data_IF_027301283653
#
_entry.id   IF_027301283653
#
_cell.length_a   1.000
_cell.length_b   1.000
_cell.length_c   1.000
_cell.angle_alpha   90.00
_cell.angle_beta   90.00
_cell.angle_gamma   90.00
#
_symmetry.space_group_name_H-M   'P 1'
#
loop_
_entity.id
_entity.type
_entity.pdbx_description
1 polymer ?
#
# COMPACT_ATOMS: atom_id res chain seq x y z
N UNK A 1 1.33 23.81 32.13
CA UNK A 1 0.33 23.78 31.10
C UNK A 1 0.26 24.91 29.95
N UNK A 2 0.46 24.95 28.90
CA UNK A 2 0.46 25.88 28.21
C UNK A 2 -1.09 25.47 27.13
N UNK A 3 -1.98 26.44 27.34
CA UNK A 3 -3.19 25.97 26.55
C UNK A 3 -2.81 25.97 25.26
N UNK A 4 -3.86 24.55 24.23
CA UNK A 4 -3.46 24.27 23.02
C UNK A 4 -4.06 25.57 22.19
N UNK A 5 -3.75 26.19 21.15
CA UNK A 5 -4.24 27.11 20.08
C UNK A 5 -5.41 26.74 19.59
N UNK A 6 -6.59 27.77 19.53
CA UNK A 6 -7.85 28.04 19.58
C UNK A 6 -7.83 26.72 17.82
N UNK A 7 -7.10 27.16 16.81
CA UNK A 7 -7.32 26.36 15.14
C UNK A 7 -6.75 24.97 15.94
N UNK A 8 -5.89 24.22 16.82
CA UNK A 8 -5.58 23.23 16.89
C UNK A 8 -6.64 22.20 17.68
N UNK A 9 -7.26 23.07 18.69
CA UNK A 9 -8.23 22.03 19.37
C UNK A 9 -9.49 22.16 18.55
N UNK A 10 -9.98 23.09 17.37
CA UNK A 10 -10.77 22.70 16.13
C UNK A 10 -10.66 21.07 15.19
N UNK A 11 -9.17 21.48 14.66
CA UNK A 11 -8.85 20.31 14.29
C UNK A 11 -8.53 19.11 15.13
N UNK A 12 -8.28 18.97 16.06
CA UNK A 12 -8.53 17.97 17.17
C UNK A 12 -10.48 17.49 17.65
N UNK A 13 -10.74 18.26 17.75
CA UNK A 13 -12.61 18.00 17.38
C UNK A 13 -13.22 17.13 16.12
N UNK A 14 -12.58 17.98 14.70
CA UNK A 14 -12.81 17.37 13.65
C UNK A 14 -12.86 15.62 13.49
N UNK A 15 -11.13 15.83 13.96
CA UNK A 15 -10.37 14.24 13.98
C UNK A 15 -11.32 13.63 15.05
N UNK A 16 -11.72 13.82 16.35
CA UNK A 16 -12.03 13.01 17.50
C UNK A 16 -13.76 12.28 16.80
N UNK A 17 -14.42 13.03 16.24
CA UNK A 17 -15.57 13.09 15.37
C UNK A 17 -15.73 11.76 14.29
N UNK A 18 -14.30 12.25 13.79
CA UNK A 18 -14.28 10.88 12.42
C UNK A 18 -13.39 9.96 13.35
N UNK A 19 -13.08 9.56 14.57
CA UNK A 19 -12.18 8.61 14.97
C UNK A 19 -12.58 7.27 14.69
N UNK A 20 -13.78 7.00 14.64
CA UNK A 20 -14.20 5.30 13.94
C UNK A 20 -13.37 4.89 12.64
N UNK A 21 -13.11 6.02 11.78
CA UNK A 21 -12.65 5.56 10.52
C UNK A 21 -11.20 5.33 10.43
N UNK A 22 -10.61 5.23 11.51
CA UNK A 22 -8.81 5.62 11.69
C UNK A 22 -8.54 4.25 11.61
N UNK A 23 -7.65 3.66 10.90
CA UNK A 23 -6.35 2.57 11.36
C UNK A 23 -5.87 2.84 12.27
N UNK A 24 -5.32 1.42 12.88
CA UNK A 24 -4.37 1.64 13.94
C UNK A 24 -2.96 2.47 14.05
N UNK A 25 -2.28 2.72 13.08
CA UNK A 25 -1.42 3.70 12.76
C UNK A 25 -1.75 4.78 12.59
N UNK A 26 -2.70 5.25 11.86
CA UNK A 26 -3.24 6.64 12.00
C UNK A 26 -3.40 7.18 13.38
N UNK A 27 -4.08 6.26 14.46
CA UNK A 27 -4.29 7.15 15.20
C UNK A 27 -3.36 6.59 16.67
N UNK A 28 -2.44 5.65 16.26
CA UNK A 28 -0.97 6.17 17.04
C UNK A 28 -0.63 7.45 15.91
N UNK A 29 -0.44 7.96 14.99
CA UNK A 29 0.15 9.38 14.04
C UNK A 29 -0.48 10.59 15.13
N UNK A 30 -2.00 9.96 15.02
CA UNK A 30 -2.75 11.33 15.68
C UNK A 30 -2.37 11.54 17.26
N UNK A 31 -2.09 10.26 17.58
CA UNK A 31 -1.27 10.30 19.37
C UNK A 31 0.26 11.50 18.95
N UNK A 32 0.70 10.76 18.22
CA UNK A 32 2.44 11.37 18.21
C UNK A 32 2.42 12.91 17.96
N UNK A 33 1.65 13.32 16.54
CA UNK A 33 1.89 14.44 16.50
C UNK A 33 0.95 15.43 16.95
N UNK A 34 -0.51 15.50 17.08
CA UNK A 34 -1.15 16.09 18.00
C UNK A 34 -1.89 15.91 19.58
N UNK A 35 -0.86 15.42 19.94
CA UNK A 35 -1.04 15.36 21.57
C UNK A 35 -2.45 14.59 21.91
N UNK A 36 -2.85 13.84 21.13
CA UNK A 36 -4.12 13.01 21.55
C UNK A 36 -3.87 11.94 22.36
N UNK A 37 -4.77 11.74 23.70
CA UNK A 37 -4.23 10.64 24.41
C UNK A 37 -4.95 9.60 24.17
N UNK A 38 -4.76 8.36 24.41
CA UNK A 38 -5.75 7.49 23.89
C UNK A 38 -6.89 7.29 24.74
N UNK A 39 -7.13 7.98 25.90
CA UNK A 39 -8.17 8.21 26.49
C UNK A 39 -9.25 8.97 26.15
N UNK A 40 -8.45 10.17 25.68
CA UNK A 40 -9.52 11.01 24.77
C UNK A 40 -10.44 10.42 23.25
N UNK A 41 -8.99 9.33 22.78
CA UNK A 41 -9.83 8.81 21.98
C UNK A 41 -10.97 7.46 22.08
N UNK A 42 -10.86 6.61 23.03
CA UNK A 42 -11.94 6.18 24.01
C UNK A 42 -12.75 7.04 23.76
N UNK A 43 -12.80 7.37 24.54
CA UNK A 43 -13.92 8.98 25.04
C UNK A 43 -14.80 9.29 23.71
N UNK A 44 -13.94 9.56 22.88
CA UNK A 44 -14.22 9.92 21.61
C UNK A 44 -15.16 8.42 20.46
N UNK A 45 -15.17 7.09 21.01
CA UNK A 45 -15.91 6.48 20.83
C UNK A 45 -14.92 5.49 20.07
N UNK A 46 -14.01 5.10 20.18
CA UNK A 46 -13.00 4.49 19.41
C UNK A 46 -13.76 3.03 19.44
N UNK A 47 -13.56 1.77 18.42
CA UNK A 47 -13.94 0.63 18.69
C UNK A 47 -13.21 -0.51 19.14
N UNK A 48 -13.90 -1.13 19.45
CA UNK A 48 -13.28 -2.66 19.69
C UNK A 48 -11.92 -2.78 19.43
N UNK A 49 -12.50 -3.22 17.56
CA UNK A 49 -11.28 -3.64 16.24
C UNK A 49 -10.44 -2.71 16.17
N UNK A 50 -10.50 -1.16 16.78
CA UNK A 50 -9.57 -0.30 16.35
C UNK A 50 -8.40 -0.68 17.87
N UNK A 51 -9.04 -0.73 19.17
CA UNK A 51 -8.07 -1.15 20.10
C UNK A 51 -7.44 -2.06 19.58
N UNK A 52 -7.95 -3.69 19.18
CA UNK A 52 -7.33 -4.76 19.25
C UNK A 52 -6.56 -4.65 17.63
N UNK A 53 -6.85 -3.92 17.18
CA UNK A 53 -5.80 -3.03 16.00
C UNK A 53 -4.12 -2.50 16.31
N UNK A 54 -4.70 -1.59 16.82
CA UNK A 54 -3.65 -0.90 17.86
C UNK A 54 -2.17 -2.49 18.90
N UNK A 55 -3.29 -3.40 19.20
CA UNK A 55 -2.48 -4.25 20.43
C UNK A 55 -2.24 -5.32 19.31
N UNK A 56 -1.98 -5.39 17.81
CA UNK A 56 -1.62 -6.12 17.00
C UNK A 56 -0.28 -5.89 16.26
N UNK A 57 -1.08 -4.33 15.49
CA UNK A 57 -0.22 -3.70 15.07
C UNK A 57 1.24 -2.16 15.21
N UNK A 58 0.28 -2.01 16.32
CA UNK A 58 1.36 -1.28 17.12
C UNK A 58 1.75 -1.43 19.04
N UNK A 59 2.08 -2.72 19.33
CA UNK A 59 2.38 -2.83 20.28
C UNK A 59 2.57 -2.09 21.27
N UNK A 60 3.98 -1.83 20.88
CA UNK A 60 4.80 -1.26 21.53
C UNK A 60 4.15 0.47 21.87
N UNK A 61 3.46 0.93 21.15
CA UNK A 61 2.32 2.12 21.63
C UNK A 61 1.44 1.78 23.30
N UNK A 62 1.16 0.98 23.07
CA UNK A 62 -0.09 0.20 24.27
C UNK A 62 0.77 -0.32 25.17
N UNK A 63 1.45 -1.01 25.08
CA UNK A 63 3.00 -1.34 26.08
C UNK A 63 3.10 0.55 26.73
N UNK A 64 3.88 0.96 26.47
CA UNK A 64 4.04 2.52 26.99
C UNK A 64 2.99 2.98 27.34
N UNK A 65 2.05 3.85 26.69
CA UNK A 65 1.03 3.92 27.45
C UNK A 65 0.18 3.47 28.98
N UNK A 66 0.31 2.28 28.95
CA UNK A 66 0.38 0.89 30.19
C UNK A 66 1.36 1.57 31.10
N UNK A 67 2.65 1.29 30.86
CA UNK A 67 3.57 1.70 31.53
C UNK A 67 3.77 2.84 31.96
N UNK A 68 3.61 3.86 31.06
CA UNK A 68 3.60 5.10 31.60
C UNK A 68 2.10 5.70 32.73
N UNK A 69 1.47 4.68 33.20
CA UNK A 69 0.02 5.00 33.70
C UNK A 69 -0.88 5.99 32.96
N UNK A 70 -0.41 5.93 31.78
CA UNK A 70 -1.39 7.29 30.94
C UNK A 70 -2.88 6.48 30.50
N UNK A 71 -2.88 5.28 30.29
CA UNK A 71 -3.90 4.70 30.86
C UNK A 71 -4.33 3.03 31.72
N UNK A 72 -5.19 2.70 32.50
CA UNK A 72 -5.49 1.56 32.89
C UNK A 72 -5.77 0.23 32.23
N UNK A 73 -5.47 -1.07 32.57
CA UNK A 73 -5.93 -2.12 32.21
C UNK A 73 -6.99 -2.31 32.12
N UNK A 74 -7.79 -2.06 33.39
CA UNK A 74 -9.09 -1.72 33.30
C UNK A 74 -9.90 -0.75 32.41
N UNK A 75 -9.63 0.43 32.12
CA UNK A 75 -10.13 1.28 31.09
C UNK A 75 -10.16 0.55 29.89
N UNK A 76 -9.01 0.35 29.49
CA UNK A 76 -8.83 -1.10 27.92
C UNK A 76 -9.65 -1.95 27.70
N UNK A 77 -9.97 -2.80 28.90
CA UNK A 77 -11.13 -3.49 28.71
C UNK A 77 -12.36 -3.37 28.89
N UNK A 78 -12.75 -2.11 29.60
CA UNK A 78 -14.17 -1.15 29.52
C UNK A 78 -14.40 -0.55 28.52
N UNK A 79 -13.23 -0.32 27.81
CA UNK A 79 -13.45 0.14 26.15
C UNK A 79 -13.52 -0.96 25.30
N UNK A 80 -13.20 -2.16 25.32
CA UNK A 80 -13.55 -3.48 24.61
C UNK A 80 -12.51 -4.00 24.16
N UNK A 81 -10.96 -3.84 24.44
CA UNK A 81 -10.36 -4.29 23.86
C UNK A 81 -9.96 -5.53 24.54
N UNK A 82 -9.73 -7.03 23.51
CA UNK A 82 -9.67 -8.15 23.71
C UNK A 82 -8.97 -8.52 25.06
N UNK A 83 -9.34 -9.49 25.83
CA UNK A 83 -8.49 -9.41 27.79
C UNK A 83 -7.42 -10.53 26.76
N UNK A 84 -7.40 -11.53 25.88
CA UNK A 84 -6.11 -12.34 25.24
C UNK A 84 -5.02 -11.26 25.05
N UNK A 85 -5.59 -10.47 23.79
CA UNK A 85 -4.68 -9.31 23.64
C UNK A 85 -3.76 -8.97 24.42
N UNK A 86 -4.63 -7.96 25.56
CA UNK A 86 -3.99 -7.23 26.55
C UNK A 86 -3.12 -8.23 27.72
N UNK A 87 -3.54 -9.23 27.95
CA UNK A 87 -3.04 -10.34 28.29
C UNK A 87 -1.36 -10.56 27.84
N UNK A 88 -1.12 -10.96 26.46
CA UNK A 88 -0.03 -11.19 25.40
C UNK A 88 0.76 -9.71 25.87
N UNK A 89 0.33 -8.55 25.92
CA UNK A 89 0.96 -7.27 25.61
C UNK A 89 2.10 -7.33 26.90
N UNK A 90 1.43 -7.56 27.99
CA UNK A 90 1.98 -7.41 29.63
C UNK A 90 2.39 -7.98 29.94
N UNK A 91 2.96 -9.22 29.36
CA UNK A 91 3.96 -10.95 29.72
C UNK A 91 3.94 -11.06 31.30
N UNK A 92 3.05 -11.88 31.51
CA UNK A 92 2.45 -12.19 32.59
C UNK A 92 3.95 -12.20 33.51
N UNK A 93 3.64 -11.21 34.35
CA UNK A 93 4.49 -10.69 35.10
C UNK A 93 4.49 -10.51 36.47
N UNK A 94 3.64 -11.11 37.51
CA UNK A 94 3.29 -11.37 39.27
C UNK A 94 4.76 -12.07 39.93
N UNK A 95 5.86 -11.60 40.60
CA UNK A 95 6.37 -12.34 41.48
C UNK A 95 6.13 -11.28 42.90
N UNK A 96 5.69 -12.28 43.87
CA UNK A 96 5.62 -11.82 45.15
C UNK A 96 5.85 -13.16 46.10
N UNK A 97 6.94 -13.40 46.53
CA UNK A 97 7.30 -14.54 48.04
C UNK A 97 7.25 -13.74 48.91
N UNK A 98 7.72 -14.52 50.32
CA UNK A 98 7.08 -15.89 50.70
C UNK A 98 6.05 -16.07 51.95
N UNK A 99 5.23 -17.07 52.19
CA UNK A 99 5.42 -18.02 53.40
C UNK A 99 5.06 -19.46 53.32
N UNK A 100 5.50 -20.33 54.12
CA UNK A 100 5.78 -21.58 53.80
C UNK A 100 4.77 -23.04 53.65
N UNK A 101 5.17 -24.45 53.43
CA UNK A 101 4.41 -25.21 52.53
C UNK A 101 3.45 -25.90 53.31
N UNK A 102 2.30 -26.26 52.43
CA UNK A 102 2.66 -28.16 52.53
C UNK A 102 2.26 -28.31 51.03
N UNK A 103 3.06 -29.46 50.50
CA UNK A 103 2.64 -30.84 49.83
C UNK A 103 2.13 -30.28 48.46
N UNK A 104 3.24 -31.30 47.53
CA UNK A 104 2.59 -31.38 46.03
C UNK A 104 1.18 -32.72 45.92
N UNK A 105 0.35 -31.85 45.17
CA UNK A 105 -0.16 -32.67 43.95
C UNK A 105 -0.71 -32.45 42.77
N UNK A 106 -0.18 -33.24 41.45
CA UNK A 106 0.10 -32.61 40.39
C UNK A 106 -1.17 -32.04 39.69
N UNK A 107 -1.13 -30.53 39.11
CA UNK A 107 -2.32 -30.50 38.29
C UNK A 107 -1.07 -29.66 36.89
N UNK A 108 -0.94 -30.37 36.08
CA UNK A 108 -0.95 -29.34 34.86
C UNK A 108 -1.83 -28.83 34.36
N UNK A 109 -1.46 -27.45 34.44
CA UNK A 109 -2.31 -26.51 33.27
C UNK A 109 -1.58 -25.64 32.55
N UNK A 110 -0.94 -25.08 31.64
CA UNK A 110 -0.19 -24.42 30.83
C UNK A 110 -1.31 -24.30 29.49
N UNK A 111 -2.20 -23.65 29.70
CA UNK A 111 -3.34 -23.95 28.06
C UNK A 111 -3.13 -23.39 27.54
N UNK A 112 -2.60 -23.57 26.04
CA UNK A 112 -2.51 -22.77 25.27
C UNK A 112 -3.73 -22.67 24.46
N UNK A 113 -4.59 -21.95 25.02
CA UNK A 113 -5.72 -21.42 24.23
C UNK A 113 -5.78 -21.12 22.94
N UNK A 114 -6.44 -21.98 22.26
CA UNK A 114 -6.88 -22.48 21.10
C UNK A 114 -7.61 -21.17 20.73
N UNK A 115 -8.08 -20.86 19.03
CA UNK A 115 -9.19 -20.28 18.50
C UNK A 115 -10.34 -20.94 18.89
N UNK A 116 -11.50 -19.94 19.11
CA UNK A 116 -12.69 -20.49 19.38
C UNK A 116 -13.57 -21.29 18.50
N UNK A 117 -14.62 -22.02 18.42
CA UNK A 117 -14.93 -22.22 17.28
C UNK A 117 -15.55 -21.38 16.05
N UNK A 118 -16.25 -20.25 16.79
CA UNK A 118 -16.67 -19.04 15.90
C UNK A 118 -15.70 -18.82 15.37
N UNK A 119 -14.57 -17.92 15.62
CA UNK A 119 -13.31 -17.64 14.82
C UNK A 119 -13.08 -18.83 13.78
N UNK A 120 -12.70 -19.46 14.51
CA UNK A 120 -12.14 -21.23 13.28
C UNK A 120 -13.51 -21.15 12.23
N UNK A 121 -14.34 -20.90 12.27
CA UNK A 121 -15.55 -20.93 10.77
C UNK A 121 -15.46 -19.72 10.08
N UNK A 122 -15.40 -18.84 10.76
CA UNK A 122 -15.13 -17.74 10.29
C UNK A 122 -14.06 -17.45 9.90
N UNK A 123 -12.58 -17.89 9.99
CA UNK A 123 -11.51 -18.13 9.17
C UNK A 123 -11.60 -18.75 7.89
N UNK A 124 -12.38 -20.36 7.92
CA UNK A 124 -12.52 -21.11 7.08
C UNK A 124 -13.49 -20.53 6.21
N UNK A 125 -14.47 -19.74 6.39
CA UNK A 125 -15.24 -19.19 5.39
C UNK A 125 -14.47 -18.22 4.93
N UNK A 126 -13.70 -17.19 5.38
CA UNK A 126 -12.48 -16.22 4.42
C UNK A 126 -12.09 -17.67 3.64
N UNK A 127 -10.96 -18.48 4.18
CA UNK A 127 -10.35 -18.92 3.00
C UNK A 127 -10.90 -19.66 2.26
N UNK A 128 -12.16 -20.26 2.64
CA UNK A 128 -12.89 -20.98 1.33
C UNK A 128 -12.77 -20.12 0.21
N UNK A 129 -13.18 -18.54 0.18
CA UNK A 129 -13.70 -17.58 -0.31
C UNK A 129 -12.65 -17.32 -0.75
N UNK A 130 -10.79 -17.64 -0.93
CA UNK A 130 -9.64 -17.05 -0.88
C UNK A 130 -9.17 -15.77 -0.54
N UNK A 131 -10.37 -15.80 0.50
CA UNK A 131 -10.30 -14.21 1.17
C UNK A 131 -9.61 -14.49 2.84
N UNK A 132 -8.97 -13.52 3.21
CA UNK A 132 -8.14 -13.43 4.66
C UNK A 132 -6.81 -13.16 4.27
N UNK A 133 -5.93 -12.43 5.38
CA UNK A 133 -4.18 -12.00 5.31
C UNK A 133 -3.85 -13.57 5.41
N UNK A 134 -2.72 -13.49 4.06
CA UNK A 134 -1.56 -14.38 4.63
C UNK A 134 -0.76 -14.02 5.74
N UNK A 135 -0.64 -13.43 6.49
CA UNK A 135 -0.04 -13.00 7.50
C UNK A 135 -0.46 -13.94 8.94
N UNK A 136 -2.05 -13.46 8.53
CA UNK A 136 -2.98 -13.94 10.22
C UNK A 136 -2.36 -15.59 9.86
N UNK A 137 -2.87 -15.54 8.45
CA UNK A 137 -2.61 -17.76 8.09
C UNK A 137 -1.39 -18.35 8.78
N UNK A 138 -0.18 -17.42 8.82
CA UNK A 138 0.77 -17.94 8.80
C UNK A 138 1.04 -17.80 10.30
N UNK A 139 0.64 -16.68 10.82
CA UNK A 139 0.61 -16.47 12.64
C UNK A 139 -0.17 -17.84 12.92
N UNK A 140 -0.96 -17.74 12.71
CA UNK A 140 -2.14 -19.36 12.90
C UNK A 140 -1.59 -20.52 12.99
N UNK A 141 -0.65 -20.79 11.83
CA UNK A 141 0.12 -22.07 11.47
C UNK A 141 1.18 -21.97 12.51
N UNK A 142 2.30 -21.03 12.53
CA UNK A 142 3.15 -21.15 13.56
C UNK A 142 3.03 -20.87 14.87
N UNK A 143 1.59 -20.87 15.43
CA UNK A 143 1.17 -20.92 17.02
C UNK A 143 0.63 -22.54 16.89
N UNK A 144 0.41 -23.26 16.06
CA UNK A 144 -0.44 -24.32 15.93
C UNK A 144 -2.10 -23.77 15.93
N UNK A 145 -2.52 -23.20 15.99
CA UNK A 145 -3.89 -22.70 15.74
C UNK A 145 -4.69 -23.24 14.92
N UNK A 146 -4.23 -23.49 13.76
CA UNK A 146 -4.94 -24.76 12.62
C UNK A 146 -3.98 -25.09 12.29
N UNK A 147 -3.69 -26.46 11.52
CA UNK A 147 -3.20 -27.25 11.38
C UNK A 147 -3.06 -27.72 9.72
N UNK A 148 -2.28 -27.72 9.06
CA UNK A 148 -2.20 -27.59 7.41
C UNK A 148 -3.00 -28.76 6.91
N UNK A 149 -3.41 -30.12 7.65
CA UNK A 149 -4.47 -30.93 7.67
C UNK A 149 -5.77 -29.92 7.53
N UNK A 150 -6.39 -29.11 8.28
CA UNK A 150 -6.95 -28.08 8.60
C UNK A 150 -7.33 -27.59 6.96
N UNK A 151 -5.75 -26.72 6.72
CA UNK A 151 -6.20 -25.98 5.54
C UNK A 151 -6.67 -26.81 4.51
N UNK A 152 -6.03 -28.01 3.91
CA UNK A 152 -5.96 -29.03 3.22
C UNK A 152 -8.00 -29.52 2.97
N UNK A 153 -8.63 -30.07 4.00
CA UNK A 153 -9.92 -30.03 4.38
C UNK A 153 -10.42 -28.98 3.71
N UNK A 154 -10.10 -27.33 4.11
CA UNK A 154 -10.78 -26.24 3.52
C UNK A 154 -10.82 -25.77 2.46
N UNK A 155 -9.68 -26.87 1.80
CA UNK A 155 -10.00 -26.88 0.02
C UNK A 155 -8.61 -25.96 -0.11
N UNK A 156 -7.33 -25.69 0.69
CA UNK A 156 -6.40 -24.80 0.11
C UNK A 156 -5.68 -25.75 -0.02
N UNK A 157 -4.85 -25.93 -1.48
CA UNK A 157 -3.83 -27.00 -2.02
C UNK A 157 -2.68 -26.74 -1.53
N UNK A 158 -1.77 -28.32 -1.53
CA UNK A 158 -0.80 -28.20 -0.56
C UNK A 158 0.07 -27.38 -1.00
N UNK A 159 0.59 -26.49 -2.67
CA UNK A 159 1.57 -25.79 -2.87
C UNK A 159 1.03 -24.37 -2.11
N UNK A 160 0.50 -24.01 -1.90
CA UNK A 160 -0.60 -22.54 -1.30
C UNK A 160 -0.50 -23.05 0.16
N UNK A 161 -0.64 -23.94 0.59
CA UNK A 161 -0.26 -24.07 2.16
C UNK A 161 1.72 -23.92 2.29
N UNK A 162 1.90 -24.32 1.22
CA UNK A 162 3.49 -24.51 1.66
C UNK A 162 4.01 -23.02 1.85
N UNK A 163 3.63 -21.60 0.93
CA UNK A 163 3.43 -20.67 0.18
C UNK A 163 3.65 -19.40 1.26
N UNK A 164 2.35 -20.34 2.55
CA UNK A 164 1.54 -19.78 3.35
C UNK A 164 2.67 -19.56 4.92
N UNK A 165 2.92 -20.98 5.23
CA UNK A 165 4.25 -21.22 5.91
C UNK A 165 5.42 -20.79 5.71
N UNK A 166 5.64 -20.32 4.47
CA UNK A 166 6.74 -19.45 4.35
C UNK A 166 6.67 -18.01 3.56
N UNK A 167 5.55 -17.46 3.84
CA UNK A 167 5.10 -16.22 4.15
C UNK A 167 5.86 -15.09 4.42
N UNK A 168 6.40 -14.41 3.67
CA UNK A 168 7.09 -13.09 4.23
C UNK A 168 6.39 -11.96 4.02
N UNK A 169 6.44 -10.57 4.40
CA UNK A 169 5.85 -9.52 4.52
C UNK A 169 7.38 -8.79 3.16
N UNK A 170 6.60 -8.19 2.21
CA UNK A 170 7.49 -7.60 0.97
C UNK A 170 7.97 -6.33 1.39
N UNK A 171 8.32 -6.01 2.95
CA UNK A 171 7.94 -4.55 3.02
C UNK A 171 9.96 -3.97 2.86
N UNK A 172 10.31 -2.41 2.79
CA UNK A 172 11.04 -2.07 2.54
C UNK A 172 10.41 -0.58 3.80
N UNK A 173 11.71 -0.56 4.24
CA UNK A 173 12.08 0.34 5.10
C UNK A 173 12.70 1.57 5.09
N UNK A 174 11.65 2.69 4.74
CA UNK A 174 11.91 3.79 3.67
C UNK A 174 12.83 5.02 4.80
N UNK A 175 14.14 5.18 4.15
CA UNK A 175 14.53 6.37 4.45
C UNK A 175 13.95 7.30 5.28
N UNK A 176 14.89 8.39 6.11
CA UNK A 176 14.51 9.59 6.27
C UNK A 176 14.00 10.19 4.95
N UNK A 177 13.60 11.29 5.17
CA UNK A 177 13.35 11.95 3.72
C UNK A 177 14.64 12.80 3.30
N UNK A 178 15.25 13.12 4.21
CA UNK A 178 16.12 14.10 3.85
C UNK A 178 17.86 13.54 3.37
N UNK A 179 17.69 12.22 3.67
CA UNK A 179 18.44 11.30 3.00
C UNK A 179 18.36 10.70 1.62
N UNK A 180 17.47 10.88 0.95
CA UNK A 180 16.89 10.69 -0.37
C UNK A 180 17.82 11.87 -1.46
N UNK A 181 18.42 10.80 -2.14
CA UNK A 181 19.44 11.96 -3.77
C UNK A 181 18.71 12.13 -4.16
N UNK A 182 19.06 13.75 -4.60
CA UNK A 182 18.01 14.33 -5.72
C UNK A 182 17.80 13.68 -7.24
N UNK A 183 17.10 13.89 -7.88
CA UNK A 183 16.62 12.83 -9.20
C UNK A 183 17.64 13.00 -10.37
N UNK A 184 18.21 12.15 -10.80
CA UNK A 184 19.07 12.07 -12.17
C UNK A 184 18.56 13.07 -13.00
N UNK A 185 19.49 14.40 -13.34
CA UNK A 185 19.21 15.13 -14.44
C UNK A 185 19.31 14.77 -15.48
N UNK A 186 18.79 15.07 -16.96
CA UNK A 186 18.56 14.78 -18.21
C UNK A 186 18.21 13.02 -18.34
N UNK A 187 17.36 13.00 -17.37
CA UNK A 187 16.12 11.64 -17.57
C UNK A 187 14.62 12.28 -17.96
N UNK A 188 14.46 11.21 -17.94
CA UNK A 188 12.77 11.11 -18.01
C UNK A 188 12.16 10.10 -16.67
N UNK A 189 11.15 11.20 -16.38
CA UNK A 189 10.67 10.69 -15.17
C UNK A 189 9.63 9.95 -14.84
N UNK A 190 9.15 9.07 -14.38
CA UNK A 190 7.75 8.46 -14.32
C UNK A 190 7.24 8.38 -13.26
N UNK A 191 6.18 9.08 -13.25
CA UNK A 191 5.36 8.54 -11.64
C UNK A 191 4.40 7.65 -11.69
N UNK A 192 4.55 7.10 -10.55
CA UNK A 192 3.06 5.92 -10.57
C UNK A 192 2.15 6.77 -9.30
N UNK A 193 0.80 7.05 -9.52
CA UNK A 193 -0.13 7.91 -8.72
C UNK A 193 -1.43 7.04 -8.40
N UNK A 194 -1.80 7.11 -7.39
CA UNK A 194 -3.10 6.32 -7.28
C UNK A 194 -3.52 6.20 -5.86
N UNK A 195 -4.38 5.89 -5.36
CA UNK A 195 -5.24 5.77 -4.24
C UNK A 195 -4.19 4.62 -3.29
N UNK A 196 -4.14 4.44 -1.97
CA UNK A 196 -3.56 3.03 -1.36
C UNK A 196 -4.06 1.91 -1.79
N UNK A 197 -3.61 0.48 -2.17
CA UNK A 197 -4.12 -0.18 -2.41
C UNK A 197 -4.83 -0.14 -3.93
N UNK A 198 -4.17 0.29 -4.15
CA UNK A 198 -4.60 -0.07 -6.42
C UNK A 198 -4.07 -0.38 -6.81
N UNK A 199 -2.64 -1.42 -6.24
CA UNK A 199 -1.51 -2.05 -7.05
C UNK A 199 -0.49 -1.29 -7.26
N UNK A 200 -0.27 0.07 -7.43
CA UNK A 200 0.97 0.87 -7.97
C UNK A 200 2.29 -0.05 -7.27
N UNK A 201 2.60 -0.08 -6.81
CA UNK A 201 3.81 -0.95 -5.87
C UNK A 201 3.83 -2.47 -6.69
N UNK A 202 2.86 -3.03 -6.63
CA UNK A 202 2.80 -3.98 -7.60
C UNK A 202 2.99 -4.18 -8.89
N UNK A 203 2.34 -3.07 -9.88
CA UNK A 203 2.63 -2.87 -11.14
C UNK A 203 3.85 -2.57 -11.31
N UNK A 204 4.42 -1.94 -10.34
CA UNK A 204 5.96 -1.12 -10.81
C UNK A 204 6.48 -2.39 -10.43
N UNK A 205 6.88 -3.39 -9.44
CA UNK A 205 7.03 -4.80 -9.53
C UNK A 205 7.41 -5.50 -10.30
N UNK A 206 5.92 -5.46 -11.34
CA UNK A 206 6.21 -6.53 -11.78
C UNK A 206 6.62 -6.47 -13.66
N UNK A 207 6.44 -4.71 -13.72
CA UNK A 207 6.76 -3.85 -14.73
C UNK A 207 8.54 -3.98 -14.91
N UNK A 208 9.18 -3.98 -13.65
CA UNK A 208 10.58 -4.04 -13.15
C UNK A 208 11.27 -5.76 -13.73
N UNK A 209 10.26 -6.34 -12.97
CA UNK A 209 10.88 -7.83 -13.32
C UNK A 209 10.30 -8.48 -14.92
N UNK A 210 9.40 -7.87 -15.36
CA UNK A 210 9.50 -7.85 -16.65
C UNK A 210 10.31 -7.25 -17.75
N UNK A 211 11.03 -6.40 -17.35
CA UNK A 211 12.45 -5.55 -17.97
C UNK A 211 12.90 -6.15 -17.84
N UNK A 212 13.58 -6.89 -16.68
CA UNK A 212 14.93 -7.45 -15.95
C UNK A 212 14.57 -8.30 -16.76
N UNK A 213 13.93 -9.27 -16.87
CA UNK A 213 14.13 -10.30 -17.78
C UNK A 213 14.16 -10.40 -19.24
N UNK A 214 13.78 -8.80 -19.71
CA UNK A 214 14.12 -8.88 -21.40
C UNK A 214 14.89 -8.26 -21.75
N UNK A 215 16.34 -7.88 -20.16
CA UNK A 215 17.09 -7.33 -20.48
C UNK A 215 17.00 -5.59 -21.17
N UNK A 216 16.10 -4.89 -21.01
CA UNK A 216 15.81 -3.82 -20.88
C UNK A 216 15.80 -2.73 -20.19
N UNK A 217 16.48 -3.45 -19.20
CA UNK A 217 16.81 -1.81 -18.33
C UNK A 217 18.41 -2.44 -17.73
N UNK A 218 18.79 -1.70 -16.96
CA UNK A 218 20.27 -1.43 -16.57
C UNK A 218 19.96 -0.77 -15.19
N UNK A 219 20.61 -1.40 -13.86
CA UNK A 219 20.42 -0.85 -12.99
C UNK A 219 21.38 0.26 -12.76
N UNK A 220 21.23 1.05 -11.93
CA UNK A 220 22.34 2.36 -11.38
C UNK A 220 22.30 2.49 -10.11
N UNK A 221 23.81 3.06 -9.36
CA UNK A 221 23.90 3.19 -8.34
C UNK A 221 23.77 4.57 -7.50
N UNK A 222 22.99 5.42 -8.24
CA UNK A 222 22.77 6.36 -8.04
C UNK A 222 21.60 7.06 -6.67
N UNK A 223 20.88 6.06 -6.69
CA UNK A 223 19.96 5.91 -5.01
C UNK A 223 20.25 4.36 -4.74
N UNK A 224 20.75 4.21 -3.64
CA UNK A 224 21.43 2.80 -2.70
C UNK A 224 19.83 2.55 -2.30
N UNK A 225 19.07 3.54 -2.04
CA UNK A 225 17.57 3.32 -1.25
C UNK A 225 16.64 2.59 -2.27
N UNK A 226 16.75 3.36 -3.79
CA UNK A 226 15.86 2.85 -4.66
C UNK A 226 15.85 1.67 -4.71
N UNK A 227 17.37 1.28 -5.48
CA UNK A 227 18.06 0.16 -5.28
C UNK A 227 17.77 -1.04 -5.07
N UNK A 228 17.85 -0.98 -3.32
CA UNK A 228 17.18 -2.13 -2.45
C UNK A 228 15.76 -2.14 -2.37
N UNK A 229 15.17 -0.99 -2.30
CA UNK A 229 13.51 -1.24 -2.72
C UNK A 229 13.52 -1.92 -3.81
N UNK A 230 13.77 -1.94 -5.21
CA UNK A 230 13.60 -2.42 -6.62
C UNK A 230 13.95 -3.95 -5.90
N UNK A 231 14.65 -3.87 -5.11
CA UNK A 231 15.21 -5.47 -5.19
C UNK A 231 13.94 -6.57 -4.38
N UNK A 232 13.97 -5.55 -3.51
CA UNK A 232 12.57 -6.14 -2.47
C UNK A 232 11.70 -6.15 -3.15
N UNK A 233 10.69 -5.75 -4.03
CA UNK A 233 9.45 -5.75 -4.49
C UNK A 233 9.38 -6.76 -5.31
N UNK A 234 10.71 -6.62 -6.57
CA UNK A 234 11.06 -7.55 -7.57
C UNK A 234 11.49 -8.91 -7.39
N UNK A 235 11.81 -9.23 -5.95
CA UNK A 235 12.23 -10.29 -5.61
C UNK A 235 10.54 -10.72 -5.16
N UNK A 236 9.97 -10.11 -4.61
CA UNK A 236 8.74 -10.61 -4.16
C UNK A 236 7.67 -10.83 -5.40
N UNK A 237 7.72 -10.21 -6.41
CA UNK A 237 6.85 -11.00 -7.48
C UNK A 237 7.36 -12.25 -8.37
N UNK A 238 8.55 -12.34 -8.41
CA UNK A 238 9.09 -13.38 -8.54
C UNK A 238 9.33 -14.87 -7.99
N UNK A 239 8.82 -14.37 -6.36
CA UNK A 239 8.91 -15.62 -5.53
C UNK A 239 7.04 -15.31 -5.54
N UNK A 240 6.30 -14.90 -6.07
CA UNK A 240 4.89 -15.02 -5.78
C UNK A 240 4.47 -14.46 -4.36
N UNK A 241 4.88 -13.23 -3.81
CA UNK A 241 4.61 -12.46 -2.58
C UNK A 241 4.24 -11.25 -3.22
N UNK A 242 3.51 -10.56 -3.07
CA UNK A 242 2.94 -8.67 -3.41
C UNK A 242 3.51 -8.42 -1.98
N UNK A 243 4.05 -6.73 -2.90
CA UNK A 243 4.48 -5.69 -1.79
C UNK A 243 3.74 -5.52 -1.11
N UNK A 244 3.72 -4.91 0.25
CA UNK A 244 2.72 -4.43 1.14
C UNK A 244 3.05 -2.73 0.63
N UNK A 245 1.74 -2.12 1.50
CA UNK A 245 1.53 -0.94 1.36
C UNK A 245 2.68 -0.08 1.31
N UNK A 246 3.10 0.80 0.37
CA UNK A 246 4.01 1.94 0.77
C UNK A 246 3.65 2.71 1.85
N UNK A 247 4.93 3.06 2.72
CA UNK A 247 4.70 3.24 3.97
C UNK A 247 4.18 5.19 3.82
N UNK A 248 3.31 5.38 4.52
CA UNK A 248 2.92 7.07 4.06
C UNK A 248 3.39 8.08 4.34
N UNK A 249 4.75 7.99 4.64
CA UNK A 249 5.59 9.01 5.18
C UNK A 249 6.53 8.98 3.40
N UNK A 250 6.73 8.07 2.78
CA UNK A 250 7.49 7.71 1.86
C UNK A 250 7.36 7.59 0.48
N UNK A 251 8.16 8.54 -0.41
CA UNK A 251 8.33 9.16 -2.05
C UNK A 251 9.38 8.30 -2.61
N UNK A 252 9.74 7.19 -3.08
CA UNK A 252 10.73 6.75 -3.63
C UNK A 252 11.18 7.13 -5.09
N UNK A 253 12.47 6.64 -5.27
CA UNK A 253 12.98 6.41 -6.89
C UNK A 253 13.75 5.28 -7.35
N UNK A 254 13.26 5.02 -8.18
CA UNK A 254 13.67 3.84 -8.88
C UNK A 254 15.27 4.36 -9.38
N UNK A 255 15.71 4.34 -9.58
CA UNK A 255 17.14 4.69 -11.07
C UNK A 255 17.22 3.80 -11.74
N UNK A 256 16.86 3.82 -13.08
CA UNK A 256 17.17 2.42 -13.90
C UNK A 256 17.22 3.35 -15.44
N UNK A 257 18.58 2.79 -16.34
CA UNK A 257 18.75 3.17 -17.87
C UNK A 257 17.61 2.09 -18.33
N UNK A 258 16.72 2.70 -19.42
CA UNK A 258 16.16 2.24 -19.65
C UNK A 258 16.16 2.16 -21.44
N UNK A 259 16.16 0.61 -22.48
CA UNK A 259 16.24 0.84 -23.20
C UNK A 259 15.26 1.52 -24.38
N UNK A 260 15.48 2.37 -24.61
CA UNK A 260 14.71 3.04 -26.16
C UNK A 260 14.34 2.24 -27.49
N UNK A 261 13.43 2.93 -28.04
CA UNK A 261 13.16 2.56 -29.29
C UNK A 261 14.08 2.25 -30.44
N UNK A 262 15.01 2.92 -29.75
CA UNK A 262 16.72 3.21 -30.98
C UNK A 262 17.25 1.80 -30.19
N UNK A 263 17.21 1.16 -28.73
CA UNK A 263 17.70 0.51 -28.78
C UNK A 263 18.64 0.84 -27.63
N UNK A 264 18.69 1.82 -27.70
CA UNK A 264 19.81 2.81 -26.66
C UNK A 264 19.31 2.87 -25.31
N UNK A 265 20.44 2.99 -24.41
CA UNK A 265 20.13 3.61 -23.19
C UNK A 265 19.68 4.83 -22.70
N UNK A 266 18.77 5.34 -21.68
CA UNK A 266 18.25 6.66 -21.60
C UNK A 266 18.03 6.69 -20.38
N UNK A 267 18.28 7.48 -19.78
CA UNK A 267 18.25 7.75 -17.86
C UNK A 267 16.96 7.89 -17.64
N UNK A 268 16.38 6.99 -16.81
CA UNK A 268 15.00 7.01 -16.03
C UNK A 268 14.63 7.22 -14.54
N UNK A 269 13.73 8.21 -14.24
CA UNK A 269 13.54 7.91 -12.66
C UNK A 269 12.03 7.55 -12.12
N UNK A 270 11.94 6.21 -12.02
CA UNK A 270 10.81 5.56 -11.89
C UNK A 270 10.24 6.15 -10.36
N UNK A 271 9.12 6.85 -10.01
CA UNK A 271 8.68 7.75 -8.46
C UNK A 271 7.69 6.67 -8.41
N UNK A 272 7.62 6.02 -7.02
CA UNK A 272 6.69 5.27 -6.43
C UNK A 272 6.23 6.25 -5.55
N UNK A 273 4.69 6.97 -5.35
CA UNK A 273 4.43 7.83 -4.33
C UNK A 273 3.44 6.53 -3.37
N UNK A 274 3.48 7.10 -1.65
CA UNK A 274 2.48 6.92 -0.77
C UNK A 274 1.02 7.34 -1.36
N UNK A 275 -0.05 6.11 -1.20
CA UNK A 275 -1.41 6.49 -1.36
C UNK A 275 -1.74 7.80 -0.43
N UNK A 276 -1.16 7.65 1.03
CA UNK A 276 -1.60 8.92 1.93
C UNK A 276 -1.27 10.02 1.54
N UNK A 277 0.44 10.17 1.09
CA UNK A 277 1.18 11.42 0.35
C UNK A 277 0.02 11.74 -0.60
N UNK A 278 -0.49 11.37 -1.76
CA UNK A 278 -1.30 11.62 -2.80
C UNK A 278 -2.41 11.92 -2.10
N UNK A 279 -3.68 11.59 -1.06
CA UNK A 279 -4.58 12.16 -0.50
C UNK A 279 -4.11 13.08 0.07
N UNK A 280 -2.84 13.63 1.00
CA UNK A 280 -2.18 14.89 1.58
C UNK A 280 -2.38 15.87 0.64
N UNK A 281 -1.62 14.98 -0.49
CA UNK A 281 -1.72 16.47 -1.42
C UNK A 281 -3.10 17.09 -1.93
N UNK A 282 -4.01 16.21 -2.54
CA UNK A 282 -5.31 16.74 -2.68
C UNK A 282 -6.09 17.04 -1.93
N UNK A 283 -6.00 17.02 -0.35
CA UNK A 283 -6.80 17.64 1.07
C UNK A 283 -5.99 18.59 1.28
N UNK A 284 -4.84 18.66 1.29
CA UNK A 284 -3.86 19.78 2.22
C UNK A 284 -2.90 20.74 0.94
N UNK A 285 -2.89 20.37 -0.20
CA UNK A 285 -1.64 21.14 -0.72
C UNK A 285 -0.59 21.26 -0.63
N UNK A 286 0.52 21.96 -1.28
CA UNK A 286 2.10 21.82 -1.52
C UNK A 286 3.08 22.02 -0.26
N UNK A 287 2.22 22.83 1.37
CA UNK A 287 3.39 22.69 1.65
C UNK A 287 3.30 21.62 3.16
N UNK A 288 2.55 20.78 2.96
CA UNK A 288 3.21 19.40 3.02
C UNK A 288 3.77 18.41 2.60
N UNK A 289 3.83 19.15 0.88
CA UNK A 289 5.25 18.70 0.04
C UNK A 289 6.31 19.17 -0.09
N UNK A 290 6.33 19.98 0.63
CA UNK A 290 7.61 20.76 0.35
C UNK A 290 9.15 20.42 0.33
N UNK A 291 9.19 19.11 0.81
CA UNK A 291 10.26 18.07 1.10
C UNK A 291 10.45 17.66 -0.09
N UNK A 292 9.22 17.42 -0.86
CA UNK A 292 9.32 16.13 -2.07
C UNK A 292 9.21 17.25 -3.40
N UNK A 293 8.86 18.49 -3.15
CA UNK A 293 8.79 19.68 -4.26
C UNK A 293 9.49 19.43 -5.61
N UNK A 294 10.97 19.25 -5.14
CA UNK A 294 12.06 18.99 -6.34
C UNK A 294 12.03 17.93 -6.68
N UNK A 295 11.01 17.10 -6.52
CA UNK A 295 10.95 15.75 -7.16
C UNK A 295 9.94 15.86 -8.12
N UNK A 296 8.65 16.82 -7.92
CA UNK A 296 7.79 17.19 -9.08
C UNK A 296 8.80 18.75 -10.11
N UNK A 297 8.84 19.67 -9.44
CA UNK A 297 9.59 20.95 -10.18
C UNK A 297 10.47 20.90 -10.97
N UNK A 298 11.05 19.83 -10.90
CA UNK A 298 12.33 19.82 -12.20
C UNK A 298 12.58 19.94 -13.21
N UNK A 299 13.19 19.57 -13.97
CA UNK A 299 13.56 20.31 -15.53
C UNK A 299 13.13 18.78 -16.45
N UNK A 300 13.18 18.05 -15.79
CA UNK A 300 13.06 16.26 -16.73
C UNK A 300 11.77 16.48 -17.01
N UNK A 301 11.60 15.86 -18.46
CA UNK A 301 10.37 14.92 -19.25
C UNK A 301 9.42 14.26 -18.39
N UNK A 302 8.25 14.29 -18.22
CA UNK A 302 7.19 13.54 -17.36
C UNK A 302 7.00 12.35 -17.87
N UNK A 303 6.47 11.74 -17.59
CA UNK A 303 4.98 10.37 -17.65
C UNK A 303 4.32 10.65 -16.57
N UNK A 304 3.19 10.47 -16.54
CA UNK A 304 2.39 10.21 -15.37
C UNK A 304 1.66 9.27 -15.74
N UNK A 305 1.38 7.85 -14.63
CA UNK A 305 1.13 7.11 -15.04
C UNK A 305 -0.04 6.90 -13.27
N UNK A 306 -1.40 7.46 -13.73
CA UNK A 306 -2.71 6.69 -12.92
C UNK A 306 -3.48 5.58 -12.70
N UNK A 307 -3.06 4.73 -11.86
CA UNK A 307 -3.26 3.71 -11.11
C UNK A 307 -4.35 3.86 -10.70
N UNK A 308 -5.77 2.99 -11.49
CA UNK A 308 -7.14 3.22 -10.92
C UNK A 308 -7.48 1.48 -10.64
N UNK A 309 -8.03 1.47 -9.49
CA UNK A 309 -8.43 0.58 -9.06
C UNK A 309 -9.98 0.02 -9.67
N UNK A 310 -9.76 -1.61 -10.19
CA UNK A 310 -11.22 -1.77 -10.60
C UNK A 310 -11.85 -2.43 -9.56
N UNK A 311 -13.31 -2.37 -9.39
CA UNK A 311 -14.04 -2.41 -8.89
C UNK A 311 -15.28 -3.22 -9.04
N UNK A 312 -15.32 -4.89 -9.08
CA UNK A 312 -16.40 -5.80 -9.69
C UNK A 312 -17.39 -5.72 -9.53
N UNK A 313 -17.82 -4.88 -8.17
CA UNK A 313 -19.22 -4.80 -7.97
C UNK A 313 -19.24 -3.03 -7.26
N UNK A 314 -19.22 -1.93 -8.34
CA UNK A 314 -18.99 -0.98 -8.50
C UNK A 314 -20.41 0.15 -7.89
N UNK A 315 -21.67 -0.97 -7.84
CA UNK A 315 -22.66 -0.33 -6.61
C UNK A 315 -22.48 -0.54 -5.37
N UNK A 316 -21.88 -1.80 -4.95
CA UNK A 316 -21.10 -1.80 -3.78
C UNK A 316 -20.00 -0.79 -2.78
N UNK A 317 -19.37 -0.70 -4.17
CA UNK A 317 -17.98 0.26 -4.08
C UNK A 317 -17.95 1.51 -4.63
N UNK A 318 -19.22 2.09 -4.51
CA UNK A 318 -19.58 3.69 -4.94
C UNK A 318 -18.81 4.46 -4.67
N UNK A 319 -18.46 4.76 -2.93
CA UNK A 319 -18.16 5.47 -2.36
C UNK A 319 -16.40 5.82 -2.90
N UNK A 320 -16.15 4.18 -2.55
CA UNK A 320 -14.70 4.33 -3.29
C UNK A 320 -14.17 4.82 -4.00
N UNK A 321 -15.33 4.55 -5.24
CA UNK A 321 -15.03 4.64 -6.74
C UNK A 321 -15.18 6.34 -6.61
N UNK A 322 -16.27 7.18 -6.29
CA UNK A 322 -16.11 8.29 -5.96
C UNK A 322 -14.77 8.86 -5.70
N UNK A 323 -14.71 8.67 -3.97
CA UNK A 323 -13.36 9.00 -3.93
C UNK A 323 -12.23 9.18 -4.20
N UNK A 324 -12.08 7.83 -4.88
CA UNK A 324 -10.61 7.95 -5.96
C UNK A 324 -10.80 8.53 -7.07
N UNK A 325 -11.74 9.14 -7.77
CA UNK A 325 -12.47 9.95 -9.08
C UNK A 325 -11.85 11.07 -8.47
N UNK A 326 -12.47 12.01 -7.01
CA UNK A 326 -12.34 12.90 -6.45
C UNK A 326 -10.34 13.68 -6.41
N UNK A 327 -10.20 12.48 -5.62
CA UNK A 327 -8.95 12.56 -5.04
C UNK A 327 -7.55 12.73 -6.13
N UNK A 328 -7.85 11.63 -7.73
CA UNK A 328 -7.49 12.35 -8.57
C UNK A 328 -8.13 13.27 -9.40
N UNK A 329 -8.87 14.12 -9.25
CA UNK A 329 -9.00 15.40 -9.91
C UNK A 329 -8.16 16.57 -9.18
N UNK A 330 -7.51 16.28 -7.91
CA UNK A 330 -7.69 17.45 -7.10
C UNK A 330 -5.59 16.98 -7.76
N UNK A 331 -5.48 16.15 -7.65
CA UNK A 331 -3.99 16.05 -7.93
C UNK A 331 -3.81 16.50 -9.22
N UNK A 332 -4.32 16.13 -10.07
CA UNK A 332 -4.46 16.37 -11.06
C UNK A 332 -3.78 18.02 -12.05
N UNK A 333 -5.51 18.56 -10.83
CA UNK A 333 -4.97 20.50 -10.93
C UNK A 333 -4.10 20.47 -9.87
N UNK A 334 -3.66 19.87 -9.17
CA UNK A 334 -2.35 20.58 -8.57
C UNK A 334 -1.73 20.60 -9.24
N UNK A 335 -1.05 19.23 -10.10
CA UNK A 335 0.14 19.20 -11.43
C UNK A 335 -0.34 20.14 -12.13
N UNK A 336 -1.24 20.49 -12.62
CA UNK A 336 -1.32 21.68 -13.68
C UNK A 336 -0.83 22.76 -12.78
N UNK A 337 -1.61 22.94 -11.69
CA UNK A 337 -1.01 24.68 -11.36
C UNK A 337 0.56 24.80 -10.90
N UNK A 338 1.09 23.47 -10.36
CA UNK A 338 2.56 23.50 -10.27
C UNK A 338 3.47 23.56 -11.45
N UNK A 339 2.54 23.65 -12.50
CA UNK A 339 3.10 23.59 -13.70
C UNK A 339 4.28 22.71 -14.07
N UNK A 340 3.39 21.08 -13.42
CA UNK A 340 4.53 19.73 -13.90
C UNK A 340 3.67 19.24 -15.48
N UNK A 341 1.73 19.85 -16.17
CA UNK A 341 2.00 19.48 -16.78
C UNK A 341 2.37 20.00 -17.88
N UNK A 342 3.15 20.83 -18.39
CA UNK A 342 4.69 21.61 -19.29
C UNK A 342 5.13 20.59 -19.38
N UNK A 343 5.58 20.29 -18.66
CA UNK A 343 6.55 18.96 -18.74
C UNK A 343 6.40 17.46 -18.90
N UNK A 344 4.84 17.04 -18.84
CA UNK A 344 4.52 16.04 -18.83
C UNK A 344 4.20 15.31 -20.51
N UNK A 345 4.83 14.22 -21.29
CA UNK A 345 5.04 14.07 -22.45
C UNK A 345 3.75 12.96 -22.50
N UNK A 346 3.39 12.45 -21.52
CA UNK A 346 2.29 11.40 -21.61
C UNK A 346 1.27 11.52 -20.20
N UNK A 347 0.22 11.05 -20.09
CA UNK A 347 -0.65 10.75 -18.90
C UNK A 347 -0.96 8.91 -19.38
N UNK A 348 -0.79 8.23 -18.62
CA UNK A 348 -1.36 6.97 -18.71
C UNK A 348 -2.65 6.25 -17.54
N UNK A 349 -3.69 6.61 -18.12
CA UNK A 349 -4.67 5.83 -17.02
C UNK A 349 -4.76 3.80 -17.07
N UNK A 350 -4.28 3.32 -16.06
CA UNK A 350 -3.86 1.72 -15.81
C UNK A 350 -5.09 1.30 -15.12
N UNK A 351 -5.97 0.98 -15.53
CA UNK A 351 -6.81 0.01 -14.74
C UNK A 351 -6.69 -1.12 -14.30
N UNK A 352 -6.58 -1.54 -12.81
CA UNK A 352 -5.97 -2.64 -12.48
C UNK A 352 -6.76 -3.86 -12.22
N UNK A 353 -6.47 -4.60 -12.08
CA UNK A 353 -7.13 -6.70 -11.61
C UNK A 353 -8.06 -6.50 -13.06
N UNK A 354 -7.67 -6.45 -14.51
CA UNK A 354 -7.94 -6.93 -15.33
C UNK A 354 -8.17 -8.49 -16.11
N UNK A 355 -7.80 -8.90 -15.03
CA UNK A 355 -8.04 -10.45 -14.87
C UNK A 355 -9.74 -10.74 -14.38
N UNK A 356 -10.31 -9.81 -13.45
CA UNK A 356 -11.40 -9.86 -13.13
C UNK A 356 -12.26 -8.92 -14.34
N UNK A 357 -12.13 -8.69 -14.78
CA UNK A 357 -12.95 -7.73 -15.91
C UNK A 357 -13.99 -8.70 -16.92
N UNK A 358 -14.89 -8.49 -17.25
CA UNK A 358 -15.92 -9.22 -17.77
C UNK A 358 -14.82 -10.22 -19.15
N UNK A 359 -15.73 -10.81 -20.12
CA UNK A 359 -15.10 -11.24 -21.04
C UNK A 359 -15.30 -10.39 -22.42
N UNK A 360 -14.33 -10.52 -23.42
CA UNK A 360 -14.22 -9.48 -24.13
C UNK A 360 -12.80 -8.88 -24.36
N UNK A 361 -13.01 -7.37 -25.49
CA UNK A 361 -12.15 -6.77 -25.53
C UNK A 361 -11.98 -5.81 -24.18
N UNK A 362 -11.19 -6.30 -23.37
CA UNK A 362 -10.36 -6.09 -22.48
C UNK A 362 -10.23 -3.89 -22.26
N UNK A 363 -9.80 -3.56 -23.69
CA UNK A 363 -8.57 -2.46 -24.00
C UNK A 363 -10.09 -1.60 -24.03
N UNK A 364 -11.79 -2.07 -24.69
CA UNK A 364 -13.11 -1.14 -25.17
C UNK A 364 -13.30 -1.51 -23.76
N UNK A 365 -13.24 -2.10 -22.89
CA UNK A 365 -13.78 -2.29 -21.12
C UNK A 365 -13.10 -0.92 -20.75
N UNK A 366 -12.13 -1.24 -20.55
CA UNK A 366 -11.17 -0.04 -19.62
C UNK A 366 -11.72 1.33 -20.11
N UNK A 367 -11.84 1.72 -21.76
CA UNK A 367 -12.40 3.02 -22.01
C UNK A 367 -13.56 3.38 -21.46
N UNK A 368 -14.83 1.85 -21.48
CA UNK A 368 -16.38 2.59 -20.76
C UNK A 368 -15.98 2.35 -19.49
N UNK A 369 -15.09 1.74 -18.74
CA UNK A 369 -15.12 2.15 -17.23
C UNK A 369 -14.89 3.24 -16.31
N UNK A 370 -13.53 3.88 -17.62
CA UNK A 370 -13.14 5.07 -17.46
C UNK A 370 -14.16 6.29 -17.23
N UNK A 371 -14.77 6.32 -18.88
CA UNK A 371 -16.00 6.93 -18.75
C UNK A 371 -16.73 6.78 -18.21
N UNK A 372 -17.54 5.85 -17.56
CA UNK A 372 -18.31 5.97 -17.04
C UNK A 372 -18.09 6.65 -15.30
N UNK A 373 -17.27 5.69 -14.97
CA UNK A 373 -17.28 5.81 -13.32
C UNK A 373 -15.71 6.79 -13.01
N UNK A 374 -15.28 7.53 -14.12
CA UNK A 374 -14.05 8.62 -13.87
C UNK A 374 -14.02 9.40 -14.90
N UNK A 375 -15.09 10.38 -15.14
CA UNK A 375 -15.56 11.00 -16.26
C UNK A 375 -14.70 12.75 -16.12
N UNK A 376 -15.18 12.67 -14.89
CA UNK A 376 -14.21 14.25 -14.63
C UNK A 376 -13.07 14.38 -14.47
N UNK A 377 -12.65 13.07 -13.83
CA UNK A 377 -10.64 13.31 -14.15
C UNK A 377 -10.44 13.04 -15.70
N UNK A 378 -10.78 11.89 -16.28
CA UNK A 378 -10.59 11.67 -17.92
C UNK A 378 -10.72 13.05 -18.69
N UNK A 379 -11.84 14.16 -18.55
CA UNK A 379 -12.04 15.47 -18.84
C UNK A 379 -10.98 16.45 -18.39
N UNK A 380 -10.48 16.06 -16.92
CA UNK A 380 -9.08 17.23 -17.14
C UNK A 380 -7.86 16.35 -17.60
N UNK A 381 -7.79 15.08 -17.94
CA UNK A 381 -7.00 14.96 -18.61
C UNK A 381 -6.63 15.04 -20.23
N UNK A 382 -7.92 15.59 -20.75
CA UNK A 382 -7.82 15.83 -22.14
C UNK A 382 -7.77 17.23 -22.45
N UNK A 383 -8.50 17.98 -21.11
CA UNK A 383 -8.00 19.56 -21.74
C UNK A 383 -6.34 19.86 -21.40
N UNK A 384 -5.83 18.71 -20.68
CA UNK A 384 -4.53 18.46 -20.49
C UNK A 384 -3.23 18.55 -21.48
N UNK A 385 -4.20 17.23 -22.29
CA UNK A 385 -3.60 16.74 -23.60
C UNK A 385 -3.80 17.80 -24.42
N UNK A 386 -4.70 18.61 -24.70
CA UNK A 386 -5.43 19.45 -25.89
C UNK A 386 -4.15 20.85 -25.56
N UNK A 387 -4.09 21.12 -24.25
CA UNK A 387 -3.25 22.50 -23.77
C UNK A 387 -1.63 22.29 -24.02
N UNK A 388 -1.11 20.89 -23.74
CA UNK A 388 -0.02 20.94 -23.62
C UNK A 388 0.55 20.19 -24.96
N UNK A 389 -0.42 19.50 -25.65
CA UNK A 389 -0.09 18.29 -26.48
C UNK A 389 0.68 17.19 -25.73
N UNK A 390 0.19 16.64 -24.63
CA UNK A 390 0.33 15.54 -23.71
C UNK A 390 -0.06 14.80 -24.44
N UNK A 391 -0.02 13.25 -24.52
CA UNK A 391 -0.37 12.10 -25.35
C UNK A 391 -0.95 11.47 -23.80
N UNK A 392 -2.68 10.69 -24.37
CA UNK A 392 -3.70 10.35 -23.51
C UNK A 392 -3.37 8.71 -23.88
N UNK A 393 -3.28 7.86 -22.83
CA UNK A 393 -3.80 6.36 -23.11
C UNK A 393 -4.23 5.83 -21.72
N UNK A 394 -4.82 5.01 -22.20
CA UNK A 394 -5.64 3.84 -21.23
C UNK A 394 -5.56 2.41 -21.59
N UNK A 395 -5.12 1.92 -20.49
CA UNK A 395 -4.51 0.59 -20.19
C UNK A 395 -5.12 -0.42 -19.43
N UNK A 396 -5.59 -1.58 -19.96
CA UNK A 396 -6.35 -2.64 -18.82
C UNK A 396 -4.48 -2.86 -18.09
N UNK A 397 -4.49 -3.36 -16.47
CA UNK A 397 -3.31 -3.94 -16.39
C UNK A 397 -3.73 -5.28 -15.06
N UNK A 398 -2.92 -6.77 -14.93
CA UNK A 398 -3.58 -7.43 -14.50
C UNK A 398 -2.04 -8.29 -14.10
N UNK A 399 -1.65 -8.57 -13.04
CA UNK A 399 -0.70 -9.59 -12.18
C UNK A 399 -1.26 -11.40 -12.45
N UNK A 400 -2.18 -11.82 -12.93
CA UNK A 400 -3.11 -12.32 -12.88
C UNK A 400 -4.21 -12.99 -11.61
N UNK A 401 -4.56 -13.90 -11.24
CA UNK A 401 -5.24 -14.00 -9.96
C UNK A 401 -4.30 -14.03 -8.63
N UNK A 402 -4.62 -13.69 -7.37
CA UNK A 402 -3.99 -13.63 -6.24
C UNK A 402 -5.18 -14.26 -4.98
N UNK A 403 -4.41 -15.03 -4.01
CA UNK A 403 -4.97 -15.50 -2.71
C UNK A 403 -4.74 -14.76 -1.63
N UNK A 404 -5.62 -14.55 -0.64
CA UNK A 404 -5.28 -13.95 0.51
C UNK A 404 -4.14 -12.90 0.72
N UNK A 405 -4.85 -12.11 -0.39
CA UNK A 405 -3.83 -10.35 -0.61
C UNK A 405 -2.87 -10.50 -0.80
N UNK A 406 -1.94 -11.50 -0.42
CA UNK A 406 -0.63 -11.10 -0.81
C UNK A 406 -0.01 -12.45 -1.94
N UNK A 407 -0.71 -13.28 -1.62
CA UNK A 407 -0.30 -14.38 -2.97
C UNK A 407 -0.57 -14.43 -4.09
N UNK A 408 0.81 -14.50 -4.95
CA UNK A 408 -0.15 -14.62 -6.36
C UNK A 408 -0.43 -16.23 -6.43
N UNK A 409 -1.25 -16.60 -7.50
CA UNK A 409 -1.69 -18.01 -7.57
C UNK A 409 -0.64 -18.61 -8.57
N UNK A 410 0.03 -18.04 -9.23
CA UNK A 410 0.94 -18.71 -10.12
C UNK A 410 2.09 -17.22 -10.57
N UNK A 411 3.24 -17.38 -10.56
CA UNK A 411 4.25 -16.24 -10.19
C UNK A 411 5.21 -16.65 -11.41
N UNK A 412 5.21 -17.69 -12.18
CA UNK A 412 5.84 -18.07 -12.51
C UNK A 412 5.91 -17.54 -14.31
N UNK A 413 6.43 -16.81 -15.06
CA UNK A 413 5.99 -15.84 -16.26
C UNK A 413 5.51 -16.96 -17.19
N UNK A 414 6.25 -17.94 -17.39
CA UNK A 414 5.84 -18.85 -18.55
C UNK A 414 4.19 -19.66 -18.21
N UNK A 415 3.79 -19.76 -17.38
CA UNK A 415 2.46 -20.37 -16.70
C UNK A 415 1.29 -19.27 -16.61
N UNK A 416 2.18 -17.79 -15.96
CA UNK A 416 1.19 -16.83 -16.25
C UNK A 416 1.47 -15.80 -17.48
N UNK A 417 0.90 -15.87 -18.22
CA UNK A 417 0.76 -14.38 -19.20
C UNK A 417 0.77 -13.24 -19.48
N UNK A 418 0.03 -13.13 -17.72
CA UNK A 418 -0.72 -11.42 -17.58
C UNK A 418 0.88 -10.85 -17.12
N UNK A 419 2.01 -11.53 -16.38
CA UNK A 419 3.45 -11.03 -16.44
C UNK A 419 4.67 -11.10 -17.39
N UNK A 420 3.48 -10.92 -18.72
CA UNK A 420 4.64 -10.67 -20.24
C UNK A 420 3.47 -10.21 -21.18
N UNK A 421 2.13 -10.38 -20.97
CA UNK A 421 1.46 -9.39 -21.67
C UNK A 421 1.02 -7.78 -21.05
N UNK A 422 0.79 -7.35 -19.96
CA UNK A 422 0.82 -5.99 -19.71
C UNK A 422 1.74 -5.49 -19.33
N UNK A 423 2.82 -5.90 -18.63
CA UNK A 423 3.72 -5.35 -18.33
C UNK A 423 4.68 -4.73 -20.31
N UNK A 424 4.37 -5.18 -21.38
CA UNK A 424 5.00 -5.30 -22.39
C UNK A 424 4.27 -3.98 -23.04
N UNK A 425 3.47 -4.27 -22.71
CA UNK A 425 2.40 -2.79 -23.35
C UNK A 425 2.99 -1.52 -22.50
N UNK A 426 3.14 -1.67 -21.45
CA UNK A 426 3.50 0.01 -20.69
C UNK A 426 4.70 0.21 -21.06
N UNK A 427 5.70 -0.66 -21.28
CA UNK A 427 6.70 -0.69 -21.78
C UNK A 427 7.41 -0.28 -23.15
N UNK A 428 6.25 -0.56 -24.16
CA UNK A 428 6.56 -0.24 -25.26
C UNK A 428 6.08 1.11 -25.44
N UNK A 429 5.05 1.49 -24.79
CA UNK A 429 4.46 3.04 -24.80
C UNK A 429 5.55 3.80 -24.36
N UNK A 430 6.21 3.34 -23.10
CA UNK A 430 7.16 4.22 -22.28
C UNK A 430 8.55 4.20 -23.53
N UNK A 431 9.06 3.48 -24.03
CA UNK A 431 9.65 3.95 -24.97
C UNK A 431 9.04 4.49 -26.13
N UNK A 432 8.00 4.48 -26.88
CA UNK A 432 7.02 5.13 -27.80
C UNK A 432 7.76 7.19 -26.75
N UNK A 433 7.00 7.24 -25.96
CA UNK A 433 6.31 8.33 -25.68
C UNK A 433 7.58 9.22 -25.09
N UNK A 434 8.74 8.19 -24.23
CA UNK A 434 9.50 9.33 -23.86
C UNK A 434 10.82 8.92 -24.05
N UNK A 435 10.92 8.79 -25.48
CA UNK A 435 12.35 8.65 -25.85
C UNK A 435 12.76 10.45 -25.94
N UNK A 436 13.50 10.52 -25.39
CA UNK A 436 14.48 11.65 -25.57
C UNK A 436 14.76 12.19 -26.99
N UNK A 437 13.72 13.27 -27.14
CA UNK A 437 13.76 14.05 -28.24
C UNK A 437 15.14 14.80 -28.16
N UNK A 438 15.87 14.34 -28.63
CA UNK A 438 17.25 15.33 -28.80
C UNK A 438 17.23 15.93 -30.60
N UNK A 439 16.34 17.23 -29.99
CA UNK A 439 16.16 18.15 -30.97
C UNK A 439 16.44 19.34 -30.48
N UNK A 440 17.58 20.29 -30.22
CA UNK A 440 18.16 21.60 -30.09
C UNK A 440 18.75 21.59 -30.98
N UNK A 441 18.66 21.93 -32.48
CA UNK A 441 19.77 22.68 -33.07
C UNK A 441 19.26 24.13 -32.44
N UNK A 442 21.25 24.76 -32.25
CA UNK A 442 20.96 25.75 -31.85
C UNK A 442 20.90 26.68 -33.43
#
# INVERSE_FOLDING_TARGET
MEGRDNVEEVLIAHILKNIRTKTAYELLDIHQKMDVSLTEMISAKLRPEQLDGLALDCPEFLIKELDNHNISKEELLDAGINERLLSSLLGASDNILPEEPPTIEHENDLSTQGLSVVEKEELKNKIQQGKGSAAIIKNYLDRELITQAELESWGVDLNTIERLKNFYEVYFEPPEVNALPPLRSNASDVYFLGMPSSGKSTMLASLLAYSDRKSLIKPSQDNSFGTAYRKSIVKGILTGYLPSATPGGFVNYIPIDFRNDKNKWQKMNFLDMAGERFRIVASEGMEEFGKYRDYLSNNNRKALVFILDYFENPDNSYGEIIDQNQNLQEVMMFLENAGICEKTDAIYMVVTKADLFPEGDKSAFVKAYVEEHYANFLTLCKDMRDKYGTKLKMFPYSIGPTSFGFIMDEFRPKLNPNLDTYPSILVEQLKEDLAIQKKGWW
#
